data_IF_685138595827
#
_entry.id   IF_685138595827
#
_cell.length_a   1.000
_cell.length_b   1.000
_cell.length_c   1.000
_cell.angle_alpha   90.00
_cell.angle_beta   90.00
_cell.angle_gamma   90.00
#
_symmetry.space_group_name_H-M   'P 1'
#
loop_
_entity.id
_entity.type
_entity.pdbx_description
1 polymer ?
#
# COMPACT_ATOMS: atom_id res chain seq x y z
N UNK A 1 -0.60 11.32 7.60
CA UNK A 1 0.56 10.70 7.37
C UNK A 1 0.61 9.79 8.75
N UNK A 2 1.31 8.52 8.22
CA UNK A 2 1.11 7.35 8.82
C UNK A 2 2.31 7.38 10.14
N UNK A 3 3.04 8.45 10.41
CA UNK A 3 4.39 8.42 10.72
C UNK A 3 4.00 8.76 12.36
N UNK A 4 3.95 8.07 13.23
CA UNK A 4 3.54 8.60 14.80
C UNK A 4 5.00 8.10 15.47
N UNK A 5 5.48 9.03 16.06
CA UNK A 5 6.22 8.66 17.46
C UNK A 5 6.15 7.53 18.01
N UNK A 6 6.49 6.21 18.53
CA UNK A 6 6.64 5.49 19.54
C UNK A 6 6.42 6.44 20.56
N UNK A 7 4.81 5.40 21.37
CA UNK A 7 4.00 5.60 22.61
C UNK A 7 3.99 4.66 23.54
N UNK A 8 4.10 5.09 24.78
CA UNK A 8 3.26 4.24 25.88
C UNK A 8 2.09 4.01 25.95
N UNK A 9 1.12 4.01 25.04
CA UNK A 9 -0.18 4.13 25.45
C UNK A 9 -0.60 2.80 25.32
N UNK A 10 -1.23 1.94 25.71
CA UNK A 10 -1.73 1.16 26.07
C UNK A 10 -3.03 0.70 25.05
N UNK A 11 -3.23 -0.19 24.44
CA UNK A 11 -3.94 -0.56 22.84
C UNK A 11 -5.15 -1.00 24.02
N UNK A 12 -6.25 -0.65 23.31
CA UNK A 12 -8.09 -0.49 23.49
C UNK A 12 -8.68 -1.40 22.79
N UNK A 13 -9.54 -2.23 23.25
CA UNK A 13 -10.73 -3.50 21.95
C UNK A 13 -10.69 -2.52 21.00
N UNK A 14 -10.52 -1.03 20.82
CA UNK A 14 -10.95 -0.59 19.89
C UNK A 14 -10.37 0.24 18.92
N UNK A 15 -9.01 -0.43 18.88
CA UNK A 15 -7.95 -0.08 18.28
C UNK A 15 -7.96 -0.10 16.85
N UNK A 16 -7.34 0.42 15.88
CA UNK A 16 -6.65 0.29 14.74
C UNK A 16 -5.59 0.39 15.00
N UNK A 17 -4.25 -0.50 14.25
CA UNK A 17 -3.01 0.02 14.36
C UNK A 17 -2.42 -0.46 13.28
N UNK A 18 -1.91 0.69 11.95
CA UNK A 18 -1.09 0.41 10.99
C UNK A 18 0.40 0.20 11.93
N UNK A 19 0.61 -1.13 10.99
CA UNK A 19 2.08 -1.54 10.75
C UNK A 19 2.96 -1.17 9.92
N UNK A 20 3.86 -0.15 9.65
CA UNK A 20 4.51 -0.23 7.88
C UNK A 20 6.19 -0.35 8.69
N UNK A 21 6.64 -0.74 7.74
CA UNK A 21 8.32 -1.22 7.92
C UNK A 21 8.94 -2.25 7.11
N UNK A 22 10.29 -1.98 6.61
CA UNK A 22 11.06 -2.44 5.97
C UNK A 22 12.22 -3.44 6.16
N UNK A 23 11.64 -4.48 5.78
CA UNK A 23 12.90 -5.97 6.18
C UNK A 23 14.32 -4.65 5.10
N UNK A 24 15.47 -4.76 5.44
CA UNK A 24 16.81 -4.70 4.96
C UNK A 24 17.24 -5.48 4.45
N UNK A 25 18.28 -6.28 3.29
CA UNK A 25 19.25 -6.91 3.22
C UNK A 25 20.48 -6.10 1.88
N UNK A 26 21.72 -6.38 2.58
CA UNK A 26 22.83 -5.79 1.85
C UNK A 26 22.10 -4.24 1.23
N UNK A 27 21.81 -3.66 2.18
CA UNK A 27 20.79 -2.34 2.05
C UNK A 27 19.88 -2.31 1.42
N UNK A 28 19.01 -3.04 0.62
CA UNK A 28 18.06 -2.92 -0.28
C UNK A 28 16.97 -3.20 0.68
N UNK A 29 16.04 -2.68 0.75
CA UNK A 29 14.61 -2.56 1.54
C UNK A 29 13.44 -3.18 0.86
N UNK A 30 12.65 -4.12 1.63
CA UNK A 30 11.49 -5.05 1.11
C UNK A 30 10.09 -4.00 2.14
N UNK A 31 9.46 -3.06 1.80
CA UNK A 31 8.93 -2.66 2.64
C UNK A 31 7.30 -2.82 2.79
N UNK A 32 6.55 -3.66 4.09
CA UNK A 32 5.40 -3.98 4.16
C UNK A 32 4.46 -2.85 5.14
N UNK A 33 3.15 -3.59 4.88
CA UNK A 33 2.26 -2.61 5.33
C UNK A 33 1.07 -3.23 5.80
N UNK A 34 0.65 -3.30 6.98
CA UNK A 34 -0.94 -4.06 7.34
C UNK A 34 -1.54 -2.89 8.37
N UNK A 35 -2.95 -3.02 8.29
CA UNK A 35 -3.52 -2.48 9.38
C UNK A 35 -4.42 -3.89 10.33
N UNK A 36 -3.65 -3.84 11.75
CA UNK A 36 -4.48 -4.50 12.95
C UNK A 36 -5.41 -3.81 13.07
N UNK A 37 -6.53 -4.63 13.34
CA UNK A 37 -8.14 -4.33 14.27
C UNK A 37 -8.13 -4.84 15.58
N UNK A 38 -8.10 -4.29 16.20
CA UNK A 38 -7.97 -5.09 18.06
C UNK A 38 -9.82 -5.24 18.06
N UNK A 39 -10.03 -6.31 18.39
CA UNK A 39 -11.57 -6.96 18.73
C UNK A 39 -11.58 -7.02 17.00
N UNK A 40 -13.57 -6.55 17.51
CA UNK A 40 -14.63 -6.37 16.39
C UNK A 40 -14.17 -5.33 14.95
N UNK A 41 -14.32 -5.70 13.46
CA UNK A 41 -14.02 -4.77 12.92
C UNK A 41 -15.24 -4.20 12.70
N UNK A 42 -15.17 -2.37 12.14
CA UNK A 42 -16.47 -1.78 12.10
C UNK A 42 -16.65 -2.00 10.67
N UNK A 43 -18.50 -2.04 10.00
CA UNK A 43 -18.93 -2.18 8.49
C UNK A 43 -17.67 -1.19 7.83
N UNK A 44 -17.09 -0.15 8.31
CA UNK A 44 -16.39 0.63 7.45
C UNK A 44 -14.84 0.14 7.31
N UNK A 45 -14.45 -0.45 8.35
CA UNK A 45 -12.81 -1.14 8.27
C UNK A 45 -13.36 -2.41 7.28
N UNK A 46 -14.10 -3.33 7.43
CA UNK A 46 -14.65 -4.51 6.28
C UNK A 46 -14.89 -3.84 4.63
N UNK A 47 -15.13 -2.67 4.77
CA UNK A 47 -15.64 -1.30 3.28
C UNK A 47 -14.02 -1.39 2.86
N UNK A 48 -13.23 -1.04 3.64
CA UNK A 48 -12.02 -0.27 2.98
C UNK A 48 -11.30 -1.62 2.87
N UNK A 49 -11.20 -2.55 4.00
CA UNK A 49 -10.17 -3.41 3.51
C UNK A 49 -10.47 -4.50 1.47
N UNK A 50 -12.17 -4.32 2.15
CA UNK A 50 -12.43 -5.00 0.33
C UNK A 50 -11.96 -4.11 -0.84
N UNK A 51 -11.98 -2.59 -0.45
CA UNK A 51 -11.81 -1.57 -1.26
C UNK A 51 -9.96 -2.22 -1.73
N UNK A 52 -9.53 -2.06 -0.47
CA UNK A 52 -7.83 -2.17 -0.39
C UNK A 52 -7.31 -3.58 -1.48
N UNK A 53 -8.12 -3.98 -0.87
CA UNK A 53 -7.83 -5.83 -1.38
C UNK A 53 -8.11 -5.87 -3.04
N UNK A 54 -9.23 -5.26 -3.64
CA UNK A 54 -9.62 -5.10 -4.86
C UNK A 54 -8.66 -4.56 -5.98
N UNK A 55 -8.60 -3.38 -4.84
CA UNK A 55 -7.76 -2.30 -5.73
C UNK A 55 -5.63 -2.62 -5.89
N UNK A 56 -5.85 -3.30 -4.78
CA UNK A 56 -4.38 -3.86 -4.74
C UNK A 56 -4.00 -5.07 -5.98
N UNK A 57 -5.02 -5.83 -6.18
CA UNK A 57 -5.13 -6.94 -6.90
C UNK A 57 -5.25 -6.34 -8.67
N UNK A 58 -6.32 -5.36 -8.70
CA UNK A 58 -6.16 -4.27 -10.44
C UNK A 58 -4.53 -3.58 -10.58
N UNK A 59 -4.04 -3.31 -9.47
CA UNK A 59 -2.59 -2.58 -9.64
C UNK A 59 -1.84 -3.22 -10.21
N UNK A 60 -1.84 -4.94 -9.15
CA UNK A 60 -0.62 -6.32 -9.56
C UNK A 60 -1.37 -6.85 -11.11
N UNK A 61 -2.29 -6.38 -11.99
CA UNK A 61 -2.28 -6.41 -13.27
C UNK A 61 -1.48 -5.60 -13.98
N UNK A 62 -1.59 -4.13 -13.50
CA UNK A 62 -0.75 -2.99 -13.95
C UNK A 62 0.66 -3.44 -14.15
N UNK A 63 1.16 -3.49 -13.63
CA UNK A 63 2.65 -3.73 -12.23
C UNK A 63 3.16 -4.80 -13.38
N UNK A 64 3.96 -4.23 -14.86
CA UNK A 64 4.51 -5.10 -15.74
C UNK A 64 4.77 -4.46 -16.76
N UNK A 65 6.04 -5.39 -17.44
CA UNK A 65 6.80 -4.27 -18.39
C UNK A 65 5.98 -3.42 -19.58
N UNK A 66 6.26 -2.64 -20.05
CA UNK A 66 6.24 -1.61 -21.10
C UNK A 66 4.67 -0.76 -20.69
N UNK A 67 4.01 -0.89 -19.08
CA UNK A 67 2.86 -0.11 -18.64
C UNK A 67 3.59 0.99 -17.86
N UNK A 68 2.65 2.37 -17.67
CA UNK A 68 3.29 3.04 -16.72
C UNK A 68 2.88 3.38 -15.12
N UNK A 69 4.13 4.36 -14.83
CA UNK A 69 3.66 4.80 -13.33
C UNK A 69 1.85 5.17 -13.04
N UNK A 70 1.99 5.82 -14.52
CA UNK A 70 0.30 6.07 -14.47
C UNK A 70 -0.74 5.28 -14.49
N UNK A 71 -0.68 4.44 -15.15
CA UNK A 71 -1.58 3.25 -15.69
C UNK A 71 -1.71 2.41 -13.97
N UNK A 72 -0.48 2.88 -13.19
CA UNK A 72 -0.48 1.48 -12.14
C UNK A 72 -1.55 2.38 -10.77
N UNK A 73 -1.67 3.94 -11.38
CA UNK A 73 -2.48 4.55 -10.32
C UNK A 73 -3.75 4.44 -10.82
N UNK A 74 -3.86 4.62 -12.19
CA UNK A 74 -5.13 5.21 -12.84
C UNK A 74 -6.34 3.62 -12.39
N UNK A 75 -5.46 2.78 -12.46
CA UNK A 75 -6.41 1.29 -12.09
C UNK A 75 -6.62 0.97 -10.36
N UNK A 76 -5.76 1.59 -9.40
CA UNK A 76 -5.82 1.94 -7.92
C UNK A 76 -7.30 2.76 -7.91
N UNK A 77 -7.35 3.77 -8.77
CA UNK A 77 -8.04 5.17 -8.25
C UNK A 77 -9.25 4.61 -8.85
N UNK A 78 -9.66 4.13 -10.01
CA UNK A 78 -10.78 3.03 -10.39
C UNK A 78 -11.51 2.20 -9.66
N UNK A 79 -10.75 1.48 -8.99
CA UNK A 79 -11.25 0.56 -8.00
C UNK A 79 -11.66 1.05 -6.77
N UNK A 80 -10.60 2.14 -6.46
CA UNK A 80 -11.22 2.87 -5.12
C UNK A 80 -12.60 3.64 -5.04
N UNK A 81 -12.43 4.40 -5.98
CA UNK A 81 -13.73 5.13 -6.56
C UNK A 81 -15.09 4.86 -6.95
N UNK A 82 -15.07 3.35 -8.00
CA UNK A 82 -15.60 2.43 -7.45
C UNK A 82 -16.83 1.78 -5.86
N UNK A 83 -15.87 1.95 -5.36
CA UNK A 83 -16.07 1.65 -3.89
C UNK A 83 -16.27 2.66 -2.97
N UNK A 84 -16.83 3.86 -3.47
CA UNK A 84 -16.97 5.37 -2.80
C UNK A 84 -15.83 5.82 -1.94
N UNK A 85 -14.65 5.53 -2.17
CA UNK A 85 -13.33 5.48 -1.62
C UNK A 85 -12.51 6.99 -2.09
N UNK A 86 -13.02 7.74 -3.11
CA UNK A 86 -12.55 8.72 -3.45
C UNK A 86 -11.60 10.03 -2.40
N UNK A 87 -12.52 9.84 -1.70
CA UNK A 87 -12.03 11.22 -0.60
C UNK A 87 -11.34 10.75 0.17
N UNK A 88 -11.45 9.37 0.58
CA UNK A 88 -10.52 8.60 1.65
C UNK A 88 -9.48 7.90 0.97
N UNK A 89 -8.75 7.87 -0.77
CA UNK A 89 -7.75 7.30 -0.79
C UNK A 89 -6.39 8.57 -1.14
N UNK A 90 -5.53 8.42 -0.95
CA UNK A 90 -4.38 8.97 -1.52
C UNK A 90 -4.27 9.62 -3.19
N UNK A 91 -3.80 10.38 -3.55
CA UNK A 91 -2.92 11.01 -4.72
C UNK A 91 -1.85 9.79 -4.99
N UNK A 92 -1.26 9.24 -4.80
CA UNK A 92 -0.54 8.18 -5.13
C UNK A 92 -0.33 6.65 -4.44
N UNK A 93 0.23 5.40 -5.03
CA UNK A 93 -0.37 4.38 -4.84
C UNK A 93 0.72 3.63 -4.42
N UNK A 94 2.12 4.14 -4.21
CA UNK A 94 3.19 3.85 -4.32
C UNK A 94 4.57 4.01 -4.85
N UNK A 95 5.44 3.83 -4.77
CA UNK A 95 6.94 4.05 -5.08
C UNK A 95 8.30 3.15 -5.31
N UNK A 96 9.01 3.60 -6.14
CA UNK A 96 10.00 3.09 -6.50
C UNK A 96 10.79 2.58 -4.92
N UNK A 97 11.25 1.44 -4.55
CA UNK A 97 12.38 0.95 -3.58
C UNK A 97 13.80 0.32 -3.98
N UNK A 98 14.66 0.89 -3.03
CA UNK A 98 15.98 0.45 -3.06
C UNK A 98 16.37 0.32 -2.06
N UNK A 99 17.96 1.15 -2.18
CA UNK A 99 19.07 1.01 -0.99
C UNK A 99 18.98 2.37 -0.27
N UNK A 100 17.70 3.22 -0.75
CA UNK A 100 17.63 4.48 0.35
C UNK A 100 17.55 4.50 1.71
N UNK A 101 18.11 5.18 2.07
CA UNK A 101 18.14 5.52 3.63
C UNK A 101 17.14 6.84 4.20
N UNK A 102 17.48 7.50 5.83
CA UNK A 102 17.00 8.69 5.62
C UNK A 102 17.00 9.79 4.71
N UNK A 103 16.37 10.74 4.50
CA UNK A 103 15.28 10.73 5.58
C UNK A 103 13.93 9.70 5.00
N UNK A 104 14.34 9.10 4.41
CA UNK A 104 13.00 8.13 3.76
C UNK A 104 13.78 7.07 2.87
N UNK A 105 13.06 5.76 2.99
CA UNK A 105 13.64 5.00 1.99
C UNK A 105 12.33 4.96 0.38
N UNK A 106 11.67 6.33 0.52
CA UNK A 106 10.72 6.11 -1.05
C UNK A 106 11.17 6.75 -2.04
N UNK A 107 11.71 6.52 -3.04
CA UNK A 107 11.93 6.84 -4.11
C UNK A 107 11.20 7.20 -5.66
N UNK A 108 12.26 7.59 -6.57
CA UNK A 108 11.21 7.73 -7.91
C UNK A 108 11.97 6.41 -8.55
N UNK A 109 10.43 6.24 -9.77
CA UNK A 109 9.49 6.68 -10.10
C UNK A 109 8.44 6.63 -8.84
N UNK A 110 7.23 7.18 -8.89
CA UNK A 110 6.06 7.23 -7.63
C UNK A 110 4.96 6.65 -8.77
N UNK A 111 3.94 5.65 -8.23
CA UNK A 111 2.65 5.80 -9.28
C UNK A 111 1.51 7.15 -8.33
N UNK A 112 1.48 7.73 -9.58
CA UNK A 112 0.33 9.08 -9.22
C UNK A 112 -0.20 9.26 -11.26
N UNK A 113 -1.16 9.97 -10.73
CA UNK A 113 -1.95 10.09 -12.36
C UNK A 113 -0.81 11.04 -12.85
N UNK A 114 -0.72 9.95 -14.28
CA UNK A 114 -0.05 10.94 -15.84
C UNK A 114 1.03 10.60 -15.46
N UNK A 115 2.09 9.98 -14.66
CA UNK A 115 3.21 9.53 -14.32
C UNK A 115 3.97 8.86 -15.92
N UNK A 116 4.43 9.66 -16.72
CA UNK A 116 4.53 8.80 -18.15
C UNK A 116 5.73 7.67 -17.69
N UNK A 117 6.67 7.75 -16.43
CA UNK A 117 7.60 6.16 -16.65
C UNK A 117 7.39 4.98 -16.31
N UNK A 118 7.79 4.50 -17.97
CA UNK A 118 7.55 3.18 -17.83
C UNK A 118 8.26 1.80 -17.15
N UNK A 119 7.43 0.95 -17.12
CA UNK A 119 8.30 -0.38 -16.29
C UNK A 119 9.06 -1.18 -16.61
N UNK A 120 10.08 -1.64 -16.20
CA UNK A 120 10.78 -2.45 -17.00
C UNK A 120 10.93 -3.81 -16.23
N UNK A 121 11.76 -4.49 -16.11
CA UNK A 121 12.06 -5.86 -15.59
C UNK A 121 13.49 -5.62 -14.28
N UNK A 122 13.30 -5.78 -13.41
CA UNK A 122 13.87 -5.79 -12.63
C UNK A 122 14.04 -4.79 -11.97
N UNK A 123 13.02 -3.56 -11.63
CA UNK A 123 12.46 -2.52 -10.79
C UNK A 123 11.86 -3.24 -10.16
N UNK A 124 12.11 -2.30 -8.85
CA UNK A 124 11.29 -2.98 -7.54
C UNK A 124 10.44 -1.92 -7.27
N UNK A 125 9.39 -1.94 -6.66
CA UNK A 125 8.19 -1.24 -6.13
C UNK A 125 7.58 -1.74 -5.19
N UNK A 126 7.41 -0.48 -4.20
CA UNK A 126 5.81 -1.02 -3.03
C UNK A 126 4.79 -0.18 -3.46
N UNK A 127 4.10 -1.02 -3.62
CA UNK A 127 2.66 -1.03 -3.82
C UNK A 127 1.87 -0.69 -2.62
N UNK A 128 1.37 0.24 -2.23
CA UNK A 128 0.84 1.06 -0.87
C UNK A 128 -1.40 0.97 -1.19
N UNK A 129 -2.16 0.89 -0.35
CA UNK A 129 -3.52 1.16 -0.72
C UNK A 129 -3.90 1.58 0.81
N UNK A 130 -3.87 3.07 0.89
CA UNK A 130 -3.87 3.77 2.14
C UNK A 130 -5.29 4.42 2.14
N UNK A 131 -6.39 4.30 2.90
CA UNK A 131 -7.36 4.71 2.86
C UNK A 131 -7.65 5.70 4.73
N UNK A 132 -8.13 6.85 4.52
CA UNK A 132 -8.57 7.15 5.57
C UNK A 132 -9.77 8.01 5.38
N UNK A 133 -10.59 7.82 6.65
CA UNK A 133 -11.87 8.53 6.92
C UNK A 133 -11.64 8.91 8.15
N UNK A 134 -11.64 10.41 8.33
CA UNK A 134 -11.22 10.83 9.74
C UNK A 134 -12.99 11.15 9.97
N UNK A 135 -13.85 11.06 9.26
CA UNK A 135 -15.37 11.36 9.77
C UNK A 135 -15.84 10.23 11.04
N UNK A 136 -15.23 9.16 9.83
CA UNK A 136 -15.82 7.33 11.00
C UNK A 136 -14.38 7.30 11.63
N UNK A 137 -13.31 8.14 12.24
CA UNK A 137 -12.04 7.98 13.05
C UNK A 137 -11.84 6.41 12.61
N UNK A 138 -11.73 6.05 11.29
CA UNK A 138 -11.01 4.95 10.42
C UNK A 138 -10.11 5.17 9.45
N UNK A 139 -8.97 4.14 9.51
CA UNK A 139 -7.94 4.19 8.36
C UNK A 139 -7.87 2.56 7.99
N UNK A 140 -7.08 2.28 7.08
CA UNK A 140 -7.09 1.19 6.76
C UNK A 140 -5.75 1.29 5.52
N UNK A 141 -4.58 0.47 5.75
CA UNK A 141 -3.37 0.19 5.05
C UNK A 141 -3.09 -0.74 4.62
N UNK A 142 -2.90 -1.39 3.08
CA UNK A 142 -2.46 -2.34 3.31
C UNK A 142 -1.26 -2.59 1.88
N UNK A 143 -0.06 -2.67 2.07
CA UNK A 143 0.93 -2.39 1.10
C UNK A 143 1.72 -4.23 0.80
N UNK A 144 2.14 -3.84 -0.32
CA UNK A 144 3.33 -5.04 -0.05
C UNK A 144 4.80 -4.53 -1.48
N UNK A 145 5.98 -5.29 -1.40
CA UNK A 145 6.92 -4.89 -2.33
C UNK A 145 6.56 -5.79 -3.56
N UNK A 146 7.22 -5.31 -4.76
CA UNK A 146 7.10 -6.18 -5.68
C UNK A 146 8.49 -6.01 -6.40
N UNK A 147 8.93 -7.07 -6.93
CA UNK A 147 10.25 -7.38 -7.70
C UNK A 147 9.45 -7.16 -9.34
N UNK A 148 9.57 -6.36 -10.03
CA UNK A 148 9.12 -6.72 -11.49
C UNK A 148 9.97 -7.74 -12.54
N UNK A 149 9.36 -8.98 -12.92
CA UNK A 149 9.78 -9.94 -13.69
C UNK A 149 9.22 -10.01 -15.29
N UNK A 150 9.83 -9.99 -15.97
CA UNK A 150 9.74 -10.43 -17.13
C UNK A 150 7.98 -10.36 -17.74
N UNK A 151 7.50 -11.11 -16.97
CA UNK A 151 6.35 -11.44 -17.41
C UNK A 151 5.57 -11.13 -16.58
N UNK A 152 5.52 -10.01 -15.58
CA UNK A 152 4.90 -9.27 -14.07
C UNK A 152 5.02 -9.30 -13.09
N UNK A 153 4.70 -8.86 -11.89
CA UNK A 153 5.14 -8.23 -10.58
C UNK A 153 5.28 -9.94 -10.18
N UNK A 154 6.38 -10.05 -8.98
CA UNK A 154 6.23 -11.28 -8.42
C UNK A 154 6.68 -10.65 -6.43
N UNK A 155 5.73 -11.16 -5.86
CA UNK A 155 5.33 -10.40 -4.47
C UNK A 155 6.32 -10.84 -3.64
N UNK A 156 7.22 -10.00 -3.22
CA UNK A 156 8.68 -10.21 -2.19
C UNK A 156 7.98 -11.03 -0.64
N UNK A 157 6.91 -10.73 -0.40
CA UNK A 157 5.97 -11.19 0.81
C UNK A 157 5.10 -12.09 0.40
N UNK A 158 4.80 -13.55 1.12
CA UNK A 158 4.14 -14.59 0.91
C UNK A 158 3.26 -13.95 2.17
N UNK A 159 3.14 -13.00 3.19
CA UNK A 159 1.87 -12.49 4.41
C UNK A 159 0.34 -12.57 3.28
N UNK A 160 -0.33 -13.53 3.83
CA UNK A 160 -1.77 -13.03 3.23
C UNK A 160 -2.18 -11.67 3.49
N UNK A 161 -3.36 -11.83 2.50
CA UNK A 161 -3.68 -10.70 2.67
C UNK A 161 -5.33 -9.99 3.36
N UNK A 162 -5.48 -10.89 4.00
CA UNK A 162 -6.84 -10.92 4.92
C UNK A 162 -6.31 -10.03 6.08
N UNK A 163 -7.74 -9.38 6.90
CA UNK A 163 -7.47 -8.46 7.36
C UNK A 163 -7.06 -9.18 8.79
N UNK A 164 -6.34 -8.40 9.58
CA UNK A 164 -5.80 -8.94 10.72
C UNK A 164 -6.43 -8.40 11.56
N UNK A 165 -6.84 -9.59 12.75
CA UNK A 165 -7.82 -9.27 13.80
C UNK A 165 -7.07 -9.91 14.85
N UNK A 166 -7.57 -9.14 16.14
CA UNK A 166 -6.74 -9.32 17.52
C UNK A 166 -7.57 -8.79 18.86
#
# INVERSE_FOLDING_TARGET
LCRYKSGRRKLSKRDQLTLEWAGVYRHYHAAFMRTLIIGKPSKVHLAMHAAAREALAEVETQLRPGRTAGDVFDAHARVMDAHGMQRHRLNACGYSLGAKFTPSWMDSPMFYRGNPTVIGPGMVFFAHMILMNSDAGAAYCLGRTYIIGEKGPEPVSRYPLEMVIR
#
